data_IF_770670707791
#
_entry.id   IF_770670707791
#
_cell.length_a   1.000
_cell.length_b   1.000
_cell.length_c   1.000
_cell.angle_alpha   90.00
_cell.angle_beta   90.00
_cell.angle_gamma   90.00
#
_symmetry.space_group_name_H-M   'P 1'
#
loop_
_entity.id
_entity.type
_entity.pdbx_description
1 polymer ?
#
# COMPACT_ATOMS: atom_id res chain seq x y z
N UNK A 1 -5.09 26.80 1.64
CA UNK A 1 -4.20 26.39 1.70
C UNK A 1 -3.80 25.42 2.84
N UNK A 2 -4.18 25.75 4.22
CA UNK A 2 -4.43 25.22 5.45
C UNK A 2 -5.06 23.16 4.76
N UNK A 3 -5.76 23.16 4.24
CA UNK A 3 -6.03 21.61 3.48
C UNK A 3 -4.91 21.17 3.32
N UNK A 4 -4.37 21.24 2.14
CA UNK A 4 -2.99 21.24 1.43
C UNK A 4 -1.97 20.49 2.33
N UNK A 5 -1.76 21.49 3.14
CA UNK A 5 -0.56 20.99 3.81
C UNK A 5 -0.82 20.13 5.10
N UNK A 6 -2.01 19.88 5.50
CA UNK A 6 -2.36 18.80 6.32
C UNK A 6 -2.74 17.70 5.71
N UNK A 7 -3.34 17.74 4.45
CA UNK A 7 -3.02 16.24 3.66
C UNK A 7 -1.96 16.06 2.96
N UNK A 8 -1.03 16.27 3.10
CA UNK A 8 0.21 16.03 3.09
C UNK A 8 1.36 15.68 3.77
N UNK A 9 1.02 16.19 5.36
CA UNK A 9 1.35 15.59 6.10
C UNK A 9 0.42 14.11 6.94
N UNK A 10 -0.47 14.43 6.88
CA UNK A 10 -1.12 13.09 6.98
C UNK A 10 -0.23 11.87 5.94
N UNK A 11 -0.49 12.12 4.66
CA UNK A 11 0.14 11.16 3.52
C UNK A 11 1.29 10.52 4.19
N UNK A 12 2.53 11.67 4.67
CA UNK A 12 3.24 11.37 5.07
C UNK A 12 3.76 10.48 6.19
N UNK A 13 2.93 10.42 7.30
CA UNK A 13 2.59 9.94 8.40
C UNK A 13 2.26 8.88 8.23
N UNK A 14 1.03 8.54 7.51
CA UNK A 14 0.69 7.06 6.94
C UNK A 14 2.01 6.26 6.24
N UNK A 15 2.95 6.96 5.23
CA UNK A 15 3.89 6.42 4.47
C UNK A 15 4.63 5.80 5.48
N UNK A 16 4.99 6.94 6.35
CA UNK A 16 6.21 6.18 7.34
C UNK A 16 5.33 5.09 8.30
N UNK A 17 4.12 5.45 8.67
CA UNK A 17 3.56 3.99 9.75
C UNK A 17 3.64 2.55 8.79
N UNK A 18 3.32 2.53 7.43
CA UNK A 18 3.48 1.42 6.66
C UNK A 18 4.63 1.04 6.39
N UNK A 19 5.45 2.34 6.43
CA UNK A 19 7.25 1.69 6.02
C UNK A 19 7.56 0.69 7.45
N UNK A 20 7.02 1.36 8.30
CA UNK A 20 7.57 0.66 9.94
C UNK A 20 6.76 -0.80 9.93
N UNK A 21 5.52 -0.85 9.61
CA UNK A 21 4.86 -2.27 9.15
C UNK A 21 5.60 -2.81 8.33
N UNK A 22 5.80 -2.38 7.54
CA UNK A 22 6.72 -3.41 6.04
C UNK A 22 7.52 -3.84 6.55
N UNK A 23 8.95 -3.30 7.46
CA UNK A 23 9.91 -3.39 7.87
C UNK A 23 9.62 -5.22 8.83
N UNK A 24 8.38 -4.93 9.85
CA UNK A 24 8.47 -6.57 10.12
C UNK A 24 8.48 -7.51 8.92
N UNK A 25 7.41 -7.37 8.64
CA UNK A 25 7.31 -8.34 7.32
C UNK A 25 8.35 -8.70 6.76
N UNK A 26 9.27 -7.75 6.04
CA UNK A 26 10.54 -7.81 5.73
C UNK A 26 11.27 -8.65 6.79
N UNK A 27 11.64 -8.52 8.29
CA UNK A 27 12.42 -8.97 8.99
C UNK A 27 12.03 -10.79 9.03
N UNK A 28 10.59 -10.97 9.04
CA UNK A 28 9.80 -12.55 9.47
C UNK A 28 10.77 -12.85 8.17
N UNK A 29 10.15 -12.56 6.78
CA UNK A 29 10.35 -13.21 5.71
C UNK A 29 12.08 -13.77 4.99
N UNK A 30 13.02 -12.54 6.10
CA UNK A 30 14.39 -12.58 5.54
C UNK A 30 15.39 -13.27 7.13
N UNK A 31 14.69 -14.01 7.57
CA UNK A 31 14.99 -15.30 8.54
C UNK A 31 15.56 -13.78 9.70
N UNK A 32 15.67 -12.85 10.09
CA UNK A 32 15.89 -11.89 11.15
C UNK A 32 17.50 -11.01 10.43
N UNK A 33 17.75 -11.65 9.48
CA UNK A 33 19.23 -10.88 8.77
C UNK A 33 18.42 -10.22 7.98
N UNK A 34 18.92 -8.99 7.71
CA UNK A 34 18.78 -7.88 6.61
C UNK A 34 20.03 -8.38 5.66
N UNK A 35 20.17 -9.75 5.70
CA UNK A 35 21.13 -10.25 3.90
C UNK A 35 20.51 -9.68 2.48
N UNK A 36 20.48 -8.90 1.90
CA UNK A 36 20.26 -8.77 0.28
C UNK A 36 19.88 -7.01 0.33
N UNK A 37 20.23 -6.84 -0.97
CA UNK A 37 19.50 -5.27 -1.61
C UNK A 37 18.26 -5.16 -1.01
N UNK A 38 18.13 -4.16 0.01
CA UNK A 38 16.86 -3.65 0.54
C UNK A 38 15.51 -3.95 -0.53
N UNK A 39 14.43 -4.22 -0.55
CA UNK A 39 13.30 -3.85 -1.69
C UNK A 39 13.43 -2.70 -1.47
N UNK A 40 12.70 -2.34 -2.74
CA UNK A 40 12.23 -0.66 -2.80
C UNK A 40 11.41 0.29 -1.78
N UNK A 41 11.66 1.49 -1.00
CA UNK A 41 10.64 1.60 0.19
C UNK A 41 9.38 1.65 -0.35
N UNK A 42 8.54 1.75 -1.34
CA UNK A 42 7.24 1.67 -1.85
C UNK A 42 7.16 0.30 -1.48
N UNK A 43 8.13 -0.99 -2.08
CA UNK A 43 7.56 -2.44 -1.58
C UNK A 43 7.39 -2.57 -0.18
N UNK A 44 8.31 -2.17 0.34
CA UNK A 44 8.18 -2.05 2.13
C UNK A 44 6.62 -1.35 2.44
N UNK A 45 6.33 -0.11 1.85
CA UNK A 45 5.71 0.31 2.51
C UNK A 45 4.32 -0.61 2.13
N UNK A 46 3.93 -1.47 1.06
CA UNK A 46 2.74 -2.43 0.62
C UNK A 46 2.66 -3.51 1.61
N UNK A 47 4.13 -3.83 1.62
CA UNK A 47 4.06 -4.82 2.70
C UNK A 47 3.09 -4.64 3.90
N UNK A 48 3.78 -3.35 4.41
CA UNK A 48 3.31 -3.19 5.65
C UNK A 48 1.67 -2.55 5.55
N UNK A 49 0.60 -1.95 3.90
CA UNK A 49 -0.12 -1.96 4.04
C UNK A 49 -1.20 -3.51 4.02
N UNK A 50 -0.37 -4.42 3.17
CA UNK A 50 -1.04 -5.64 3.16
C UNK A 50 -0.85 -6.83 4.80
N UNK A 51 -0.24 -6.38 5.49
CA UNK A 51 -0.20 -6.21 7.34
C UNK A 51 -1.08 -5.65 7.60
N UNK A 52 -0.89 -4.87 7.88
CA UNK A 52 -2.25 -3.99 8.26
C UNK A 52 -3.82 -4.18 7.88
N UNK A 53 -3.51 -4.62 6.84
CA UNK A 53 -4.92 -4.91 6.08
C UNK A 53 -5.85 -6.39 6.87
N UNK A 54 -4.40 -7.49 6.81
CA UNK A 54 -4.89 -8.37 7.78
C UNK A 54 -4.93 -8.30 9.49
N UNK A 55 -4.07 -7.60 10.02
CA UNK A 55 -4.42 -6.93 11.24
C UNK A 55 -5.62 -6.22 11.67
N UNK A 56 -6.33 -5.39 10.72
CA UNK A 56 -7.79 -4.80 10.62
C UNK A 56 -8.43 -6.00 10.43
N UNK A 57 -8.85 -6.99 10.24
CA UNK A 57 -9.31 -8.20 9.72
C UNK A 57 -9.56 -8.66 10.91
N UNK A 58 -8.56 -9.21 11.96
CA UNK A 58 -8.38 -9.61 13.23
C UNK A 58 -9.20 -8.65 14.43
N UNK A 59 -8.86 -7.78 14.23
CA UNK A 59 -9.61 -6.30 14.81
C UNK A 59 -10.83 -6.34 14.52
N UNK A 60 -11.65 -6.90 13.46
CA UNK A 60 -13.05 -6.81 13.14
C UNK A 60 -13.62 -7.99 13.36
N UNK A 61 -12.93 -9.21 13.69
CA UNK A 61 -13.21 -10.29 13.88
C UNK A 61 -13.67 -10.07 15.64
N UNK A 62 -12.32 -9.66 16.14
CA UNK A 62 -12.24 -9.58 17.88
C UNK A 62 -13.26 -8.06 18.33
N UNK A 63 -13.81 -7.58 17.42
CA UNK A 63 -14.81 -6.45 17.56
C UNK A 63 -13.84 -5.43 18.23
N UNK A 64 -12.73 -5.30 17.91
CA UNK A 64 -11.65 -4.24 18.31
C UNK A 64 -11.30 -2.82 17.20
N UNK A 65 -12.31 -3.18 16.10
CA UNK A 65 -11.43 -2.33 15.40
C UNK A 65 -11.90 -0.51 14.93
N UNK A 66 -11.82 -0.03 16.58
CA UNK A 66 -12.23 1.21 16.95
C UNK A 66 -11.22 2.38 16.26
N UNK A 67 -11.69 3.46 16.58
CA UNK A 67 -10.72 4.78 16.60
C UNK A 67 -9.04 4.43 17.24
N UNK A 68 -9.23 4.00 18.53
CA UNK A 68 -8.42 3.90 19.89
C UNK A 68 -7.05 2.65 19.23
N UNK A 69 -7.69 1.67 18.33
CA UNK A 69 -7.23 1.00 18.03
C UNK A 69 -6.34 1.23 16.59
N UNK A 70 -6.94 1.72 15.92
CA UNK A 70 -6.82 2.56 14.60
C UNK A 70 -5.02 3.64 14.80
N UNK A 71 -5.66 4.38 16.01
CA UNK A 71 -4.48 5.22 16.60
C UNK A 71 -3.29 4.53 16.82
N UNK A 72 -3.36 3.38 17.63
CA UNK A 72 -2.59 2.49 17.68
C UNK A 72 -1.81 1.66 17.13
N UNK A 73 -2.38 1.50 16.12
CA UNK A 73 -1.59 1.07 14.83
C UNK A 73 -0.64 2.03 13.96
N UNK A 74 -0.97 3.25 14.16
CA UNK A 74 -0.29 4.24 13.28
C UNK A 74 0.96 4.50 13.85
N UNK A 75 0.61 4.64 15.29
CA UNK A 75 1.54 4.96 16.59
C UNK A 75 2.75 4.10 16.84
N UNK A 76 2.23 2.84 16.88
CA UNK A 76 3.61 1.59 16.67
C UNK A 76 3.97 1.65 15.15
N UNK A 77 3.71 1.93 14.20
CA UNK A 77 4.02 1.61 12.94
C UNK A 77 5.08 2.97 12.78
N UNK A 78 4.99 4.33 13.33
CA UNK A 78 5.89 5.42 13.17
C UNK A 78 6.91 4.98 14.15
N UNK A 79 6.53 4.14 15.68
CA UNK A 79 7.92 3.84 16.32
C UNK A 79 8.83 3.06 15.80
N UNK A 80 8.53 1.83 14.67
CA UNK A 80 9.00 1.02 13.96
C UNK A 80 9.58 1.74 12.92
N UNK A 81 9.33 2.40 12.07
CA UNK A 81 10.21 3.48 11.42
C UNK A 81 11.25 4.14 11.77
N UNK A 82 11.38 4.49 12.88
CA UNK A 82 12.47 5.68 13.82
C UNK A 82 13.33 4.87 14.54
N UNK A 83 12.88 3.40 14.87
CA UNK A 83 13.89 2.70 15.98
C UNK A 83 14.91 2.62 15.53
N UNK A 84 15.73 1.97 14.02
CA UNK A 84 16.38 1.55 13.57
C UNK A 84 17.21 2.47 13.37
N UNK A 85 16.86 3.88 13.40
CA UNK A 85 17.55 4.82 13.21
C UNK A 85 18.20 5.24 14.66
N UNK A 86 17.54 5.19 15.42
CA UNK A 86 18.03 5.08 16.97
C UNK A 86 18.67 4.41 17.37
N UNK A 87 18.95 3.07 16.85
CA UNK A 87 19.75 2.15 17.17
C UNK A 87 21.21 2.53 16.75
N UNK A 88 21.48 3.13 14.95
CA UNK A 88 22.60 3.16 14.82
C UNK A 88 23.23 5.02 14.98
N UNK A 89 22.47 5.29 15.51
CA UNK A 89 22.32 6.67 15.89
C UNK A 89 23.46 6.42 17.28
N UNK A 90 23.33 5.60 18.29
CA UNK A 90 23.59 5.07 19.23
C UNK A 90 25.14 4.29 19.05
N UNK A 91 25.01 3.46 18.01
CA UNK A 91 26.00 2.61 17.66
C UNK A 91 27.29 2.22 16.87
N UNK A 92 27.67 4.54 16.81
CA UNK A 92 28.29 5.19 15.80
C UNK A 92 29.82 4.55 15.34
N UNK A 93 29.74 3.89 14.12
CA UNK A 93 31.20 3.42 13.47
C UNK A 93 30.64 3.13 11.90
N UNK A 94 29.77 3.84 11.65
CA UNK A 94 29.48 3.45 9.95
C UNK A 94 29.84 4.60 9.30
N UNK A 95 29.91 3.76 7.85
CA UNK A 95 30.86 4.42 6.70
C UNK A 95 30.06 5.48 6.10
N UNK A 96 30.24 6.68 5.35
CA UNK A 96 29.44 7.27 4.44
C UNK A 96 28.96 6.19 3.16
N UNK A 97 27.35 6.47 3.27
CA UNK A 97 27.31 5.65 1.64
C UNK A 97 27.79 6.05 0.55
N UNK A 98 27.70 4.89 -0.60
CA UNK A 98 28.68 5.55 -1.80
C UNK A 98 27.38 6.63 -2.84
N UNK A 99 27.77 8.17 -2.89
CA UNK A 99 26.71 8.97 -3.61
C UNK A 99 26.75 7.92 -5.56
N UNK A 100 25.44 8.20 -5.52
CA UNK A 100 25.39 7.71 -7.02
C UNK A 100 25.80 9.18 -8.08
N UNK A 101 26.02 8.67 -8.98
CA UNK A 101 26.02 10.19 -10.08
C UNK A 101 25.21 11.15 -10.05
N UNK A 102 25.36 12.28 -10.74
CA UNK A 102 24.81 13.08 -10.58
C UNK A 102 23.28 13.17 -11.34
N UNK A 103 23.66 12.52 -13.26
CA UNK A 103 22.78 12.16 -13.66
C UNK A 103 21.58 11.03 -12.99
N UNK A 104 22.15 9.95 -12.29
CA UNK A 104 21.12 9.16 -11.96
C UNK A 104 20.08 10.14 -10.91
N UNK A 105 20.62 10.83 -10.18
CA UNK A 105 20.30 12.13 -9.29
C UNK A 105 19.12 12.41 -9.67
N UNK A 106 19.25 13.20 -10.75
CA UNK A 106 18.51 13.77 -11.72
C UNK A 106 17.46 12.88 -11.94
N UNK A 107 17.47 11.91 -12.69
CA UNK A 107 16.49 10.68 -13.16
C UNK A 107 15.41 10.31 -11.83
N UNK A 108 16.34 10.30 -10.84
CA UNK A 108 15.62 9.84 -9.53
C UNK A 108 15.07 10.83 -9.28
N UNK A 109 15.00 11.77 -9.14
CA UNK A 109 14.59 13.36 -8.80
C UNK A 109 13.03 13.64 -9.53
N UNK A 110 13.32 13.97 -10.63
CA UNK A 110 12.15 14.01 -12.14
C UNK A 110 11.28 13.07 -11.76
N UNK A 111 11.33 11.77 -11.41
CA UNK A 111 10.68 10.67 -10.98
C UNK A 111 9.57 10.84 -9.84
N UNK A 112 10.22 11.37 -8.89
CA UNK A 112 9.97 11.76 -7.76
C UNK A 112 8.72 12.95 -7.49
N UNK A 113 9.41 14.21 -8.56
CA UNK A 113 9.07 15.35 -8.27
C UNK A 113 7.46 15.32 -9.08
N UNK A 114 7.51 14.40 -10.44
CA UNK A 114 6.73 14.07 -10.88
C UNK A 114 5.21 13.13 -10.02
N UNK A 115 6.09 12.31 -9.63
CA UNK A 115 5.05 11.80 -8.11
C UNK A 115 4.30 12.68 -7.09
N UNK A 116 5.16 13.57 -6.89
CA UNK A 116 4.85 14.35 -5.72
C UNK A 116 3.72 15.65 -6.21
N UNK A 117 3.91 16.12 -7.95
CA UNK A 117 2.88 16.51 -8.54
C UNK A 117 1.54 16.67 -8.96
N UNK A 118 1.36 15.10 -9.14
CA UNK A 118 0.13 14.00 -9.72
C UNK A 118 -0.28 14.29 -7.68
N UNK A 119 0.49 14.19 -7.01
CA UNK A 119 -0.34 14.12 -5.49
C UNK A 119 -0.80 15.13 -5.03
N UNK A 120 0.00 16.03 -5.67
CA UNK A 120 -0.58 17.60 -5.44
C UNK A 120 -1.64 17.73 -5.76
N UNK A 121 -1.62 17.66 -6.87
CA UNK A 121 -2.83 18.25 -8.69
C UNK A 121 -3.93 16.91 -7.75
N UNK A 122 -4.08 16.08 -7.25
CA UNK A 122 -4.96 15.10 -6.70
C UNK A 122 -5.42 15.22 -5.28
N UNK A 123 -4.94 16.24 -4.68
CA UNK A 123 -5.42 16.58 -3.29
C UNK A 123 -6.68 17.79 -3.66
N UNK A 124 -5.79 18.35 -4.51
CA UNK A 124 -6.07 19.82 -4.96
C UNK A 124 -7.59 19.86 -5.93
N UNK A 125 -7.49 18.62 -6.16
CA UNK A 125 -9.02 18.04 -7.51
C UNK A 125 -9.83 17.17 -7.04
N UNK A 126 -9.59 16.15 -6.19
CA UNK A 126 -10.49 15.09 -5.34
C UNK A 126 -10.86 14.72 -3.80
N UNK A 127 -9.80 15.40 -3.55
CA UNK A 127 -9.91 15.05 -1.62
C UNK A 127 -10.84 15.88 -1.14
N UNK A 128 -11.74 17.01 -1.52
CA UNK A 128 -13.04 16.84 -1.48
C UNK A 128 -14.27 16.64 -2.89
N UNK A 129 -14.05 15.72 -3.32
CA UNK A 129 -14.98 15.74 -4.54
C UNK A 129 -16.09 16.39 -4.40
N UNK A 130 -16.40 17.19 -5.71
CA UNK A 130 -17.38 18.05 -5.60
C UNK A 130 -18.83 17.07 -5.64
N UNK A 131 -18.60 16.11 -6.42
CA UNK A 131 -19.71 15.00 -6.86
C UNK A 131 -19.45 13.67 -6.61
N UNK A 132 -19.57 12.96 -5.66
CA UNK A 132 -19.44 11.13 -5.70
C UNK A 132 -19.89 10.81 -6.81
N UNK A 133 -19.33 9.73 -7.59
CA UNK A 133 -20.31 9.03 -8.77
C UNK A 133 -21.41 8.94 -8.26
N UNK A 134 -22.85 8.80 -8.86
CA UNK A 134 -23.68 8.27 -8.17
C UNK A 134 -24.38 6.87 -8.46
N UNK A 135 -23.52 6.43 -9.32
CA UNK A 135 -23.32 5.17 -9.52
C UNK A 135 -22.44 4.10 -9.12
N UNK A 136 -22.05 4.57 -7.54
CA UNK A 136 -21.74 3.86 -6.46
C UNK A 136 -22.48 3.13 -5.68
N UNK A 137 -22.20 2.17 -4.66
CA UNK A 137 -22.87 2.27 -3.48
C UNK A 137 -22.47 3.05 -2.44
N UNK A 138 -22.94 4.10 -2.27
CA UNK A 138 -22.28 5.18 -1.76
C UNK A 138 -22.79 4.57 -0.08
N UNK A 139 -24.17 3.98 0.04
CA UNK A 139 -24.85 3.70 1.27
C UNK A 139 -23.75 2.92 2.03
N UNK A 140 -22.96 1.88 1.46
CA UNK A 140 -22.12 0.99 1.58
C UNK A 140 -21.06 1.36 1.98
N UNK A 141 -19.83 2.30 1.42
CA UNK A 141 -18.73 2.35 1.61
C UNK A 141 -18.47 3.84 2.54
N UNK A 142 -19.56 4.88 3.04
CA UNK A 142 -20.06 5.12 4.19
C UNK A 142 -20.62 4.68 5.60
N UNK A 143 -21.18 3.78 5.49
CA UNK A 143 -21.95 3.46 6.50
C UNK A 143 -20.98 2.48 7.27
N UNK A 144 -20.50 1.75 6.66
CA UNK A 144 -19.18 0.83 6.98
C UNK A 144 -17.90 1.27 7.80
N UNK A 145 -16.97 1.97 7.54
CA UNK A 145 -16.14 2.66 8.18
C UNK A 145 -16.27 3.27 9.58
N UNK A 146 -17.91 4.32 9.25
CA UNK A 146 -18.12 5.03 10.77
C UNK A 146 -19.11 3.71 11.37
N UNK A 147 -19.69 2.75 10.85
CA UNK A 147 -20.08 1.55 11.75
C UNK A 147 -19.01 0.67 12.85
N UNK A 148 -18.05 0.63 12.08
CA UNK A 148 -16.45 -0.27 12.04
C UNK A 148 -16.25 0.65 13.33
N UNK A 149 -15.87 1.82 13.66
CA UNK A 149 -14.95 3.02 14.81
C UNK A 149 -16.15 2.86 15.90
N UNK A 150 -17.63 2.65 15.56
CA UNK A 150 -18.37 2.73 16.56
C UNK A 150 -18.40 1.71 17.36
N UNK A 151 -18.79 0.27 16.47
CA UNK A 151 -19.41 -0.72 17.25
C UNK A 151 -18.02 -1.75 17.36
N UNK A 152 -16.66 -1.55 16.44
CA UNK A 152 -15.68 -2.77 16.41
C UNK A 152 -15.73 -3.26 15.77
N UNK A 153 -16.54 -3.42 14.66
CA UNK A 153 -16.70 -4.18 13.97
C UNK A 153 -17.50 -4.09 12.54
N UNK A 154 -17.37 -4.55 11.48
CA UNK A 154 -17.92 -3.97 10.01
C UNK A 154 -19.60 -5.25 10.03
N UNK A 155 -19.11 -6.13 11.14
CA UNK A 155 -20.42 -7.07 11.32
C UNK A 155 -21.40 -7.03 11.75
N UNK A 156 -23.10 -6.83 10.99
CA UNK A 156 -23.92 -5.66 12.04
C UNK A 156 -24.39 -7.15 12.62
N UNK A 157 -26.10 -6.70 12.70
CA UNK A 157 -26.83 -8.08 13.52
C UNK A 157 -26.63 -9.24 11.61
N UNK A 158 -27.03 -10.35 12.81
CA UNK A 158 -27.27 -11.65 11.67
C UNK A 158 -28.33 -11.26 10.67
N UNK A 159 -29.16 -10.62 10.88
CA UNK A 159 -30.21 -10.00 10.19
C UNK A 159 -29.96 -9.49 9.41
N UNK A 160 -28.95 -8.14 8.94
CA UNK A 160 -28.01 -7.56 8.22
C UNK A 160 -27.54 -7.94 6.93
N UNK A 161 -27.80 -8.08 6.06
CA UNK A 161 -26.96 -8.29 4.73
C UNK A 161 -25.37 -7.10 4.46
N UNK A 162 -25.49 -5.82 5.58
CA UNK A 162 -24.70 -4.85 5.49
C UNK A 162 -23.14 -5.68 6.45
N UNK A 163 -22.46 -6.27 5.92
CA UNK A 163 -21.12 -6.55 6.17
C UNK A 163 -21.00 -8.26 5.46
N UNK A 164 -21.56 -9.04 5.35
CA UNK A 164 -21.38 -9.91 4.64
C UNK A 164 -21.05 -10.45 3.21
N UNK A 165 -21.26 -9.11 2.08
CA UNK A 165 -20.79 -9.04 1.31
C UNK A 165 -19.57 -8.47 0.49
N UNK A 166 -18.58 -7.94 1.70
CA UNK A 166 -17.46 -7.62 1.76
C UNK A 166 -16.53 -7.98 2.75
N UNK A 167 -15.29 -8.51 2.13
CA UNK A 167 -14.23 -8.65 3.83
C UNK A 167 -13.68 -7.71 4.10
N UNK A 168 -14.26 -6.43 3.62
CA UNK A 168 -13.96 -5.35 4.67
C UNK A 168 -12.23 -4.78 4.35
N UNK A 169 -11.77 -4.94 3.83
CA UNK A 169 -10.70 -4.16 3.52
C UNK A 169 -10.24 -2.48 3.06
N UNK A 170 -11.43 -2.04 2.52
CA UNK A 170 -11.16 -0.70 2.32
C UNK A 170 -12.03 0.07 3.20
N UNK A 171 -13.13 -0.90 4.01
CA UNK A 171 -13.64 -0.30 4.97
C UNK A 171 -12.90 0.26 6.25
N UNK A 172 -11.99 -0.91 6.04
CA UNK A 172 -10.79 -1.02 7.48
C UNK A 172 -9.57 0.52 7.27
N UNK A 173 -9.58 0.59 5.27
CA UNK A 173 -9.09 1.55 5.32
C UNK A 173 -9.33 3.16 5.17
N UNK A 174 -10.52 2.99 4.74
CA UNK A 174 -11.47 4.29 5.16
C UNK A 174 -11.70 4.63 6.23
N UNK A 175 -11.75 3.63 7.44
CA UNK A 175 -11.75 4.07 8.74
C UNK A 175 -10.69 4.73 9.44
N UNK A 176 -9.49 4.61 8.61
CA UNK A 176 -8.30 6.10 9.41
C UNK A 176 -9.04 7.18 9.05
N UNK A 177 -9.63 7.29 7.72
CA UNK A 177 -9.84 8.67 7.11
C UNK A 177 -10.91 9.24 8.36
N UNK A 178 -12.03 8.56 8.20
CA UNK A 178 -13.14 8.63 8.93
C UNK A 178 -13.30 9.07 10.87
N UNK A 179 -12.39 8.19 11.12
CA UNK A 179 -11.55 8.57 12.56
C UNK A 179 -11.32 10.10 12.81
N UNK A 180 -11.01 10.82 12.05
CA UNK A 180 -9.82 12.14 11.99
C UNK A 180 -11.03 12.91 10.73
N UNK A 181 -11.59 13.12 9.93
CA UNK A 181 -11.71 13.49 9.06
C UNK A 181 -13.14 13.25 8.56
N UNK A 182 -13.98 14.33 8.00
CA UNK A 182 -15.15 14.13 7.54
C UNK A 182 -15.68 13.21 6.37
N UNK A 183 -16.72 12.63 6.53
CA UNK A 183 -16.89 11.68 5.31
C UNK A 183 -16.53 12.04 4.07
N UNK A 184 -16.60 13.48 3.78
CA UNK A 184 -16.26 14.04 2.12
C UNK A 184 -14.58 13.63 2.08
N UNK A 185 -13.80 12.97 2.93
CA UNK A 185 -12.20 12.86 2.41
C UNK A 185 -12.32 11.26 2.48
N UNK A 186 -13.73 10.28 1.80
CA UNK A 186 -13.05 8.89 1.98
C UNK A 186 -12.37 8.67 0.55
N UNK A 187 -13.10 9.55 -0.45
CA UNK A 187 -12.32 9.43 -1.85
C UNK A 187 -10.60 9.41 -1.34
N UNK A 188 -10.42 10.20 -0.92
CA UNK A 188 -8.50 10.36 -0.58
C UNK A 188 -7.58 9.03 -0.28
N UNK A 189 -9.17 7.90 0.33
CA UNK A 189 -7.95 6.54 0.69
C UNK A 189 -7.58 6.12 -0.55
N UNK A 190 -8.20 5.81 -1.54
CA UNK A 190 -8.31 5.18 -2.98
C UNK A 190 -7.25 6.08 -4.46
N UNK A 191 -8.15 7.22 -4.64
CA UNK A 191 -8.09 8.30 -6.04
C UNK A 191 -6.63 9.05 -5.44
N UNK A 192 -6.77 9.17 -4.08
CA UNK A 192 -4.99 9.94 -3.83
C UNK A 192 -4.13 9.33 -3.37
N UNK A 193 -3.98 8.39 -2.16
CA UNK A 193 -3.23 7.58 -2.09
C UNK A 193 -2.84 6.56 -2.24
N UNK A 194 -3.99 6.11 -2.72
CA UNK A 194 -3.73 4.64 -3.49
C UNK A 194 -3.00 5.03 -5.15
N UNK A 195 -3.61 5.83 -5.70
CA UNK A 195 -2.88 6.97 -7.01
C UNK A 195 -1.51 6.77 -6.67
N UNK A 196 -0.48 7.54 -5.14
CA UNK A 196 0.47 8.05 -4.95
C UNK A 196 1.57 6.83 -4.51
N UNK A 197 0.99 5.55 -3.89
CA UNK A 197 1.76 4.19 -3.85
C UNK A 197 1.67 3.64 -5.15
N UNK A 198 1.34 4.05 -6.36
CA UNK A 198 1.18 3.24 -7.30
C UNK A 198 2.30 4.24 -8.00
N UNK A 199 2.80 4.87 -7.89
CA UNK A 199 3.49 6.29 -8.66
C UNK A 199 5.12 6.06 -7.85
N UNK A 200 4.98 5.16 -6.65
CA UNK A 200 6.14 5.44 -6.03
C UNK A 200 6.51 4.13 -6.46
N UNK A 201 5.42 2.85 -6.39
CA UNK A 201 6.20 1.76 -6.79
C UNK A 201 7.00 1.87 -8.13
N UNK A 202 6.37 2.09 -9.02
CA UNK A 202 6.86 2.57 -10.55
C UNK A 202 8.12 3.57 -10.37
N UNK A 203 8.13 4.36 -10.00
CA UNK A 203 9.23 5.18 -9.47
C UNK A 203 10.29 4.54 -9.32
N UNK A 204 10.23 3.83 -8.23
CA UNK A 204 11.39 3.01 -7.12
C UNK A 204 11.63 1.65 -8.12
N UNK A 205 10.83 1.24 -9.38
CA UNK A 205 11.75 -0.16 -9.94
C UNK A 205 12.46 1.06 -11.04
N UNK A 206 11.64 1.98 -11.60
CA UNK A 206 12.67 2.83 -12.39
C UNK A 206 14.25 2.97 -12.46
N UNK A 207 14.05 2.92 -10.59
CA UNK A 207 15.55 3.67 -10.26
C UNK A 207 16.31 2.49 -9.96
N UNK A 208 15.87 1.61 -10.13
CA UNK A 208 16.45 0.24 -10.23
C UNK A 208 17.17 -0.42 -11.34
N UNK A 209 16.41 0.39 -12.57
CA UNK A 209 16.38 -0.20 -13.78
C UNK A 209 16.24 1.33 -14.87
N UNK A 210 17.30 1.98 -14.71
CA UNK A 210 17.44 3.48 -15.38
C UNK A 210 16.47 3.61 -16.80
N UNK A 211 17.24 2.29 -17.51
CA UNK A 211 17.02 1.78 -18.86
C UNK A 211 15.34 2.16 -18.89
N UNK A 212 14.39 1.87 -18.03
CA UNK A 212 13.34 1.34 -17.99
C UNK A 212 12.31 2.54 -17.89
N UNK A 213 13.11 3.63 -17.64
CA UNK A 213 12.33 5.26 -17.15
C UNK A 213 11.56 5.79 -17.99
N UNK A 214 11.83 5.78 -19.32
CA UNK A 214 10.69 6.10 -20.33
C UNK A 214 9.71 5.17 -20.28
N UNK A 215 9.49 4.41 -20.37
CA UNK A 215 8.27 3.45 -20.20
C UNK A 215 7.57 3.79 -18.53
N UNK A 216 8.25 3.91 -17.32
CA UNK A 216 7.90 4.32 -16.01
C UNK A 216 7.41 5.90 -16.02
N UNK A 217 7.36 6.23 -16.96
CA UNK A 217 6.56 7.92 -17.48
C UNK A 217 5.16 7.66 -17.80
N UNK A 218 5.68 6.76 -19.15
CA UNK A 218 4.07 6.67 -20.09
C UNK A 218 3.44 5.70 -19.03
N UNK A 219 4.02 4.87 -17.99
CA UNK A 219 2.92 3.88 -16.90
C UNK A 219 2.01 5.07 -15.73
N UNK A 220 3.28 5.78 -15.35
CA UNK A 220 2.91 7.29 -14.62
C UNK A 220 1.63 7.43 -15.28
N UNK A 221 1.76 7.97 -16.31
CA UNK A 221 1.39 8.87 -17.55
C UNK A 221 -0.23 8.43 -17.65
N UNK A 222 -0.21 7.26 -18.20
CA UNK A 222 -1.60 6.33 -18.13
C UNK A 222 -2.25 5.93 -17.03
N UNK A 223 -1.64 6.01 -15.54
CA UNK A 223 -2.17 5.78 -14.49
C UNK A 223 -3.14 6.95 -14.34
N UNK A 224 -2.42 7.81 -14.39
CA UNK A 224 -2.94 9.47 -14.32
C UNK A 224 -4.34 9.58 -15.08
N UNK A 225 -4.27 9.53 -16.30
CA UNK A 225 -4.86 9.54 -17.35
C UNK A 225 -6.46 8.79 -17.02
N UNK A 226 -6.25 7.33 -16.07
CA UNK A 226 -7.58 6.78 -15.73
C UNK A 226 -8.18 8.07 -14.63
N UNK A 227 -9.47 8.59 -15.30
CA UNK A 227 -10.42 9.64 -14.10
C UNK A 227 -10.97 8.89 -12.91
N UNK A 228 -10.49 9.16 -12.17
CA UNK A 228 -11.44 8.45 -10.64
C UNK A 228 -12.64 8.43 -10.34
N UNK A 229 -13.46 10.03 -11.41
CA UNK A 229 -14.58 10.12 -10.74
C UNK A 229 -15.12 9.11 -12.03
N UNK A 230 -15.37 8.36 -12.98
CA UNK A 230 -15.60 7.59 -13.79
C UNK A 230 -15.86 5.84 -13.05
N UNK A 231 -14.73 5.85 -12.31
CA UNK A 231 -14.52 4.43 -11.65
C UNK A 231 -14.90 4.20 -10.12
N UNK A 232 -15.79 3.40 -9.95
CA UNK A 232 -16.85 3.70 -8.74
C UNK A 232 -15.21 3.34 -7.57
N UNK A 233 -15.68 4.16 -6.35
CA UNK A 233 -14.83 4.52 -5.13
C UNK A 233 -14.32 2.90 -4.84
N UNK A 234 -14.42 2.27 -5.15
CA UNK A 234 -13.62 1.13 -5.26
C UNK A 234 -12.28 0.99 -4.99
N UNK A 235 -11.40 -0.07 -4.75
CA UNK A 235 -10.13 -0.24 -4.31
C UNK A 235 -9.39 -0.90 -5.88
N UNK A 236 -9.44 0.62 -6.38
CA UNK A 236 -8.73 0.48 -8.12
C UNK A 236 -7.18 0.81 -7.80
N UNK A 237 -6.83 2.00 -7.34
CA UNK A 237 -5.49 2.23 -7.11
C UNK A 237 -4.89 1.35 -6.13
N UNK A 238 -5.78 1.11 -5.14
CA UNK A 238 -4.81 0.58 -3.86
C UNK A 238 -5.09 -1.40 -4.33
N UNK A 239 -5.63 -1.55 -5.35
CA UNK A 239 -5.27 -2.70 -5.84
C UNK A 239 -4.79 -2.58 -6.72
N UNK A 240 -4.39 -2.11 -7.53
CA UNK A 240 -3.19 -1.85 -8.84
C UNK A 240 -2.04 -1.63 -7.54
N UNK A 241 -1.96 -1.39 -6.64
CA UNK A 241 -0.47 -0.74 -6.24
C UNK A 241 -0.14 -1.95 -5.37
N UNK A 242 -1.34 -3.06 -4.64
CA UNK A 242 -0.72 -4.46 -4.45
C UNK A 242 -0.37 -5.27 -5.58
N UNK A 243 -0.97 -5.12 -6.69
CA UNK A 243 -0.71 -5.82 -8.06
C UNK A 243 0.80 -5.52 -8.13
N UNK A 244 1.26 -4.25 -8.53
CA UNK A 244 2.58 -3.84 -8.59
C UNK A 244 2.95 -4.88 -7.68
N UNK A 245 3.13 -4.54 -6.53
CA UNK A 245 4.24 -4.70 -5.17
C UNK A 245 4.25 -6.35 -5.70
N UNK A 246 2.83 -7.46 -5.79
CA UNK A 246 3.16 -8.60 -6.04
C UNK A 246 4.06 -9.15 -7.03
N UNK A 247 4.18 -8.20 -8.25
CA UNK A 247 4.80 -8.09 -9.74
C UNK A 247 6.22 -7.66 -8.63
N UNK A 248 6.51 -6.85 -8.47
CA UNK A 248 8.29 -6.62 -7.79
C UNK A 248 8.59 -7.42 -6.54
N UNK A 249 7.87 -8.13 -5.92
CA UNK A 249 8.49 -8.73 -5.00
C UNK A 249 8.72 -9.61 -5.50
N UNK A 250 8.35 -10.61 -6.66
CA UNK A 250 8.11 -11.57 -7.60
C UNK A 250 9.79 -11.46 -8.61
N UNK A 251 9.30 -10.54 -9.47
CA UNK A 251 10.62 -9.92 -10.07
C UNK A 251 11.94 -9.48 -9.27
N UNK A 252 11.86 -9.83 -7.99
CA UNK A 252 12.99 -8.91 -7.27
C UNK A 252 14.77 -9.57 -7.44
N UNK A 253 15.38 -8.53 -7.40
CA UNK A 253 17.03 -8.17 -7.83
C UNK A 253 17.84 -9.67 -7.58
N UNK A 254 17.37 -11.10 -6.75
CA UNK A 254 18.12 -12.03 -7.20
C UNK A 254 18.32 -12.63 -8.15
N UNK A 255 18.83 -12.62 -8.92
CA UNK A 255 19.69 -13.39 -10.09
C UNK A 255 20.03 -14.55 -9.73
N UNK A 256 20.01 -14.62 -8.44
CA UNK A 256 19.96 -16.41 -7.44
C UNK A 256 19.57 -17.52 -7.94
N UNK A 257 17.44 -16.82 -8.39
CA UNK A 257 16.52 -17.67 -8.39
C UNK A 257 16.03 -18.06 -7.39
N UNK A 258 16.26 -17.58 -6.28
CA UNK A 258 15.78 -17.50 -4.79
C UNK A 258 14.00 -17.08 -5.08
N UNK A 259 13.06 -18.56 -4.44
CA UNK A 259 11.60 -18.30 -4.93
C UNK A 259 11.36 -16.72 -3.68
N UNK A 260 10.66 -16.34 -4.78
CA UNK A 260 9.63 -14.79 -3.37
C UNK A 260 9.24 -15.22 -2.04
N UNK A 261 9.16 -14.59 -0.90
CA UNK A 261 9.01 -15.03 -0.02
C UNK A 261 7.32 -15.32 0.73
N UNK A 262 6.88 -16.40 0.86
CA UNK A 262 5.71 -16.96 0.81
C UNK A 262 4.90 -16.21 1.68
N UNK A 263 5.03 -15.80 2.77
CA UNK A 263 4.50 -14.94 3.68
C UNK A 263 4.11 -13.50 3.12
N UNK A 264 4.81 -13.11 2.30
CA UNK A 264 5.12 -11.44 1.64
C UNK A 264 3.73 -11.82 0.45
N UNK A 265 4.21 -12.96 -0.69
CA UNK A 265 3.08 -13.05 -1.31
C UNK A 265 1.59 -13.40 -0.49
N UNK A 266 1.66 -14.24 0.19
CA UNK A 266 0.20 -14.20 1.28
C UNK A 266 -0.63 -13.79 1.62
N UNK A 267 0.10 -12.36 1.98
CA UNK A 267 -0.37 -11.13 2.93
C UNK A 267 -0.70 -10.41 1.94
N UNK A 268 0.09 -10.25 0.49
CA UNK A 268 -0.44 -9.41 -0.84
C UNK A 268 -1.76 -10.01 -1.19
N UNK A 269 -1.88 -11.27 -1.36
CA UNK A 269 -2.94 -11.71 -1.78
C UNK A 269 -4.12 -11.60 -1.38
N UNK A 270 -3.35 -11.96 0.32
CA UNK A 270 -5.16 -11.76 1.35
C UNK A 270 -5.70 -10.62 1.08
N UNK A 271 -4.56 -9.77 0.99
CA UNK A 271 -5.01 -8.02 1.21
C UNK A 271 -5.89 -7.28 0.11
N UNK A 272 -5.39 -8.60 -1.35
CA UNK A 272 -6.18 -8.14 -2.41
C UNK A 272 -7.93 -8.75 -2.29
N UNK A 273 -7.86 -9.94 -2.11
CA UNK A 273 -8.81 -10.68 -1.65
C UNK A 273 -9.89 -9.71 -0.89
N UNK A 274 -9.27 -9.58 0.34
CA UNK A 274 -10.10 -8.38 1.34
C UNK A 274 -10.38 -6.95 0.91
N UNK A 275 -9.73 -6.46 -0.19
CA UNK A 275 -10.35 -5.22 -1.06
C UNK A 275 -10.84 -5.48 -1.87
N UNK A 276 -11.15 -6.29 -2.67
CA UNK A 276 -11.98 -6.77 -3.10
C UNK A 276 -11.97 -8.01 -3.44
N UNK A 277 -13.21 -9.21 -3.81
CA UNK A 277 -13.27 -10.16 -4.53
C UNK A 277 -12.86 -10.75 -5.86
N UNK A 278 -12.88 -9.59 -6.33
CA UNK A 278 -12.76 -9.70 -7.94
C UNK A 278 -11.20 -9.98 -8.17
N UNK A 279 -10.23 -9.20 -7.52
CA UNK A 279 -8.94 -9.67 -7.55
C UNK A 279 -8.50 -11.04 -7.26
N UNK A 280 -9.19 -11.90 -6.55
CA UNK A 280 -9.23 -13.56 -6.56
C UNK A 280 -8.67 -14.18 -7.85
N UNK A 281 -8.65 -13.64 -8.75
CA UNK A 281 -8.79 -13.72 -10.10
C UNK A 281 -7.23 -13.86 -10.73
N UNK A 282 -6.58 -12.30 -10.38
CA UNK A 282 -5.35 -12.48 -10.04
C UNK A 282 -4.38 -12.90 -9.30
N UNK A 283 -4.87 -12.70 -8.09
CA UNK A 283 -4.27 -13.94 -6.69
C UNK A 283 -4.00 -15.08 -7.14
N UNK A 284 -4.98 -15.89 -7.73
CA UNK A 284 -5.18 -17.69 -8.18
C UNK A 284 -4.73 -17.60 -9.59
N UNK A 285 -4.15 -16.90 -10.44
CA UNK A 285 -3.61 -17.15 -11.54
C UNK A 285 -1.95 -16.61 -11.04
N UNK A 286 -2.12 -15.53 -10.69
CA UNK A 286 -0.36 -15.09 -10.58
C UNK A 286 0.33 -15.81 -9.57
N UNK A 287 -0.76 -16.19 -8.04
CA UNK A 287 -0.28 -18.16 -7.60
C UNK A 287 0.33 -19.11 -7.93
N UNK A 288 -0.40 -19.56 -9.29
CA UNK A 288 -0.49 -20.33 -10.15
C UNK A 288 0.46 -20.62 -10.67
N UNK A 289 1.04 -19.18 -11.39
CA UNK A 289 2.02 -18.93 -12.46
C UNK A 289 3.53 -19.24 -11.38
N UNK A 290 3.58 -18.05 -10.33
CA UNK A 290 4.57 -18.98 -9.21
C UNK A 290 4.60 -19.84 -8.51
N UNK A 291 3.72 -20.98 -8.59
CA UNK A 291 3.92 -21.97 -8.35
C UNK A 291 4.90 -22.95 -9.36
N UNK A 292 4.06 -23.01 -10.42
CA UNK A 292 4.55 -23.59 -11.86
C UNK A 292 6.20 -22.96 -12.21
N UNK A 293 6.74 -22.27 -12.21
CA UNK A 293 8.08 -21.44 -12.20
C UNK A 293 8.73 -21.68 -10.85
N UNK A 294 8.89 -21.99 -9.49
CA UNK A 294 9.32 -22.27 -8.69
C UNK A 294 9.47 -24.33 -8.56
N UNK A 295 8.53 -24.50 -8.98
CA UNK A 295 8.97 -26.15 -9.51
C UNK A 295 9.40 -26.04 -10.73
N UNK A 296 9.84 -25.76 -11.98
CA UNK A 296 10.55 -25.59 -12.94
C UNK A 296 12.28 -25.23 -12.60
N UNK A 297 12.54 -24.18 -11.82
CA UNK A 297 13.90 -24.17 -11.43
C UNK A 297 14.41 -24.97 -10.62
N UNK A 298 13.72 -25.81 -9.61
CA UNK A 298 13.68 -26.53 -8.77
C UNK A 298 14.06 -27.98 -9.06
N UNK A 299 13.33 -28.50 -10.43
CA UNK A 299 12.90 -29.45 -10.92
C UNK A 299 14.60 -29.64 -12.23
N UNK A 300 15.11 -28.94 -12.57
CA UNK A 300 16.11 -28.77 -13.42
C UNK A 300 17.48 -28.93 -12.80
N UNK A 301 17.84 -28.65 -11.59
CA UNK A 301 18.79 -28.75 -10.91
C UNK A 301 19.29 -30.41 -10.42
N UNK A 302 18.60 -31.25 -10.98
CA UNK A 302 18.46 -32.40 -10.73
C UNK A 302 19.20 -33.47 -11.86
#
# INVERSE_FOLDING_TARGET
MTDLTLSLAVIAVFCCALFGWGRIVRWLTAGGTDRGTPPSWAVTMMLGLALLIAVGGVLNLVRLANIWALSGLIALGLGLCVAPWIRRAVDSGLPMPHMPARTEIAARASLLALALAVLIFTIATQLPPALYNFGDDLQKYFAHPVRMLETGTLFGSPLSAMGSESLGGMSFLHGFIVAYFPLTYLNGVDAVFGLFLCLLLIAGFAWRHPALAPAALVAMADLYAINPQYVNISALYMGSALILAAIFVTAGPDEAGAPPPPLALGLIYAALVALKPTFLIFAGLHGLFMIVAVTRTTGGAR
#
